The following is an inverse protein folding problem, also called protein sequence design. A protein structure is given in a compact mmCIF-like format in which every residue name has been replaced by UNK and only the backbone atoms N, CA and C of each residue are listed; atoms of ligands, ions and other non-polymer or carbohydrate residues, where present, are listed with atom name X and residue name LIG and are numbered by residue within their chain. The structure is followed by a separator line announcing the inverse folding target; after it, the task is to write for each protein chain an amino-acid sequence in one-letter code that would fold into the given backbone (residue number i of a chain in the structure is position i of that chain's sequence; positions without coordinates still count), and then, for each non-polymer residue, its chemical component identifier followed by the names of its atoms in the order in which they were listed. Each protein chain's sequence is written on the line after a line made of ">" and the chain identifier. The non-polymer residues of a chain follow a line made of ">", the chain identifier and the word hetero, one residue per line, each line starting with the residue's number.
data_IF_176481506504
#
_entry.id   IF_176481506504
#
_cell.length_a   1.000
_cell.length_b   1.000
_cell.length_c   1.000
_cell.angle_alpha   90.00
_cell.angle_beta   90.00
_cell.angle_gamma   90.00
#
_symmetry.space_group_name_H-M   'P 1'
#
loop_
_entity.id
_entity.type
_entity.pdbx_description
1 polymer ?
#
# COMPACT_ATOMS: atom_id res chain seq x y z
N UNK A 1 -13.11 1.26 -19.63
CA UNK A 1 -13.00 3.03 -19.59
C UNK A 1 -13.98 3.13 -18.62
N UNK A 2 -15.66 3.23 -19.25
CA UNK A 2 -16.48 3.74 -17.98
C UNK A 2 -16.33 3.69 -16.53
N UNK A 3 -16.45 2.21 -16.24
CA UNK A 3 -16.09 2.04 -15.10
C UNK A 3 -15.35 2.75 -14.72
N UNK A 4 -14.20 2.86 -14.75
CA UNK A 4 -12.70 3.31 -14.12
C UNK A 4 -13.12 4.81 -13.86
N UNK A 5 -14.07 5.60 -14.84
CA UNK A 5 -14.32 6.82 -14.80
C UNK A 5 -14.99 7.29 -13.88
N UNK A 6 -15.95 6.58 -13.65
CA UNK A 6 -17.49 6.04 -12.61
C UNK A 6 -15.95 6.13 -11.38
N UNK A 7 -15.63 5.02 -10.89
CA UNK A 7 -14.66 4.63 -9.90
C UNK A 7 -13.50 6.05 -9.61
N UNK A 8 -13.30 6.93 -10.39
CA UNK A 8 -12.69 8.16 -10.27
C UNK A 8 -13.17 9.41 -9.78
N UNK A 9 -14.57 9.02 -10.43
CA UNK A 9 -15.57 10.47 -9.85
C UNK A 9 -16.36 10.12 -8.51
N UNK A 10 -16.12 9.17 -8.26
CA UNK A 10 -15.98 8.52 -6.87
C UNK A 10 -15.18 8.77 -5.76
N UNK A 11 -14.21 8.99 -6.13
CA UNK A 11 -12.45 9.85 -5.09
C UNK A 11 -11.85 8.38 -4.85
N UNK A 12 -11.65 7.06 -5.51
CA UNK A 12 -10.75 6.27 -5.89
C UNK A 12 -9.39 6.75 -6.19
N UNK A 13 -8.84 6.78 -5.15
CA UNK A 13 -7.42 6.83 -5.33
C UNK A 13 -6.55 5.62 -6.47
N UNK A 14 -5.72 6.88 -7.38
CA UNK A 14 -5.28 6.62 -8.51
C UNK A 14 -4.59 5.11 -8.93
N UNK A 15 -4.16 3.93 -7.00
CA UNK A 15 -3.98 3.16 -7.17
C UNK A 15 -4.59 2.40 -7.01
N UNK A 16 -5.73 2.60 -6.30
CA UNK A 16 -6.75 1.70 -6.71
C UNK A 16 -7.47 1.70 -7.74
N UNK A 17 -7.06 2.72 -9.17
CA UNK A 17 -7.85 2.44 -10.19
C UNK A 17 -6.78 1.97 -10.32
N UNK A 18 -6.06 2.05 -11.01
CA UNK A 18 -4.49 0.65 -11.54
C UNK A 18 -4.80 -0.35 -11.32
N UNK A 19 -5.61 -1.10 -10.10
CA UNK A 19 -5.89 -2.12 -9.49
C UNK A 19 -7.32 -2.74 -10.28
N UNK A 20 -8.22 -1.05 -9.67
CA UNK A 20 -9.66 -2.21 -10.94
C UNK A 20 -8.56 -2.42 -12.34
N UNK A 21 -8.76 -1.51 -12.55
CA UNK A 21 -8.18 -1.16 -14.57
C UNK A 21 -7.66 -3.20 -14.64
N UNK A 22 -5.98 -3.24 -14.05
CA UNK A 22 -5.39 -4.77 -14.13
C UNK A 22 -6.22 -5.88 -14.16
N UNK A 23 -6.84 -5.85 -12.70
CA UNK A 23 -8.02 -7.02 -12.55
C UNK A 23 -8.98 -7.07 -13.47
N UNK A 24 -9.83 -6.18 -14.16
CA UNK A 24 -10.92 -6.19 -14.80
C UNK A 24 -10.25 -6.67 -16.47
N UNK A 25 -9.21 -5.92 -16.86
CA UNK A 25 -8.64 -6.49 -18.44
C UNK A 25 -8.06 -7.64 -18.11
N UNK A 26 -7.11 -8.14 -16.75
CA UNK A 26 -6.54 -9.78 -16.99
C UNK A 26 -8.61 -10.63 -17.16
N UNK A 27 -9.29 -10.45 -16.35
CA UNK A 27 -10.28 -11.38 -16.34
C UNK A 27 -11.21 -11.15 -17.83
N UNK A 28 -11.02 -10.14 -18.75
CA UNK A 28 -11.99 -9.81 -19.54
C UNK A 28 -10.81 -10.31 -20.73
N UNK A 29 -9.56 -10.37 -20.94
CA UNK A 29 -8.48 -11.15 -21.61
C UNK A 29 -8.83 -12.68 -21.35
N UNK A 30 -9.24 -13.21 -20.67
CA UNK A 30 -9.19 -14.87 -20.77
C UNK A 30 -10.49 -15.44 -20.69
N UNK A 31 -11.56 -14.40 -20.35
CA UNK A 31 -13.17 -14.99 -20.80
C UNK A 31 -13.18 -13.80 -21.96
N UNK A 32 -13.44 -14.60 -22.64
CA UNK A 32 -13.53 -14.07 -24.23
C UNK A 32 -15.00 -14.26 -24.55
N UNK A 33 -16.33 -14.88 -23.68
CA UNK A 33 -17.38 -14.27 -24.10
C UNK A 33 -17.93 -13.42 -23.25
N UNK A 34 -18.98 -12.34 -24.20
CA UNK A 34 -19.48 -11.22 -24.03
C UNK A 34 -19.94 -11.00 -22.38
N UNK A 35 -19.90 -9.96 -22.00
CA UNK A 35 -19.65 -9.77 -20.61
C UNK A 35 -21.37 -9.96 -19.98
N UNK A 36 -22.26 -9.92 -20.83
CA UNK A 36 -23.19 -10.00 -20.67
C UNK A 36 -24.17 -11.54 -20.51
N UNK A 37 -22.93 -12.34 -20.62
CA UNK A 37 -23.54 -13.69 -20.63
C UNK A 37 -22.47 -15.26 -19.64
N UNK A 38 -21.98 -13.97 -19.12
CA UNK A 38 -20.89 -14.40 -18.24
C UNK A 38 -21.70 -14.96 -16.67
N UNK A 39 -21.87 -16.35 -16.21
CA UNK A 39 -22.24 -16.92 -15.60
C UNK A 39 -21.23 -16.72 -13.85
N UNK A 40 -22.34 -17.27 -13.44
CA UNK A 40 -22.03 -17.37 -11.84
C UNK A 40 -20.83 -18.48 -12.11
N UNK A 41 -20.52 -19.52 -13.12
CA UNK A 41 -19.87 -20.63 -13.09
C UNK A 41 -18.40 -20.36 -13.46
N UNK A 42 -19.03 -19.13 -14.79
CA UNK A 42 -17.45 -18.90 -15.28
C UNK A 42 -17.10 -18.57 -14.49
N UNK A 43 -17.20 -17.59 -13.69
CA UNK A 43 -16.29 -16.53 -12.65
C UNK A 43 -16.24 -17.72 -11.56
N UNK A 44 -16.83 -18.70 -11.07
CA UNK A 44 -15.81 -19.42 -10.09
C UNK A 44 -14.74 -20.32 -10.70
N UNK A 45 -14.96 -20.59 -11.97
CA UNK A 45 -13.77 -21.69 -12.95
C UNK A 45 -12.81 -20.49 -12.99
N UNK A 46 -13.06 -18.96 -13.38
CA UNK A 46 -11.81 -18.06 -13.63
C UNK A 46 -11.20 -17.67 -12.15
N UNK A 47 -11.69 -17.92 -11.09
CA UNK A 47 -10.99 -17.50 -9.47
C UNK A 47 -10.33 -18.77 -9.22
N UNK A 48 -10.52 -19.84 -9.29
CA UNK A 48 -10.22 -20.90 -9.18
C UNK A 48 -8.82 -21.13 -10.35
N UNK A 49 -9.16 -21.08 -11.77
CA UNK A 49 -7.91 -21.48 -12.78
C UNK A 49 -6.56 -20.02 -11.95
N UNK A 50 -7.12 -18.98 -11.66
CA UNK A 50 -6.53 -17.74 -11.04
C UNK A 50 -5.61 -18.20 -10.27
N UNK A 51 -6.11 -19.05 -9.10
CA UNK A 51 -5.29 -19.40 -8.16
C UNK A 51 -4.38 -20.12 -8.18
N UNK A 52 -4.71 -21.17 -8.99
CA UNK A 52 -3.63 -22.25 -9.30
C UNK A 52 -1.96 -21.90 -10.73
N UNK A 53 -2.89 -21.19 -11.76
CA UNK A 53 -2.09 -20.39 -12.30
C UNK A 53 -0.76 -19.73 -11.71
N UNK A 54 -1.19 -18.95 -10.79
CA UNK A 54 -0.91 -17.79 -10.07
C UNK A 54 0.53 -18.35 -8.94
N UNK A 55 -0.35 -19.62 -8.25
CA UNK A 55 0.25 -19.65 -7.16
C UNK A 55 0.14 -18.82 -5.71
N UNK A 56 -1.44 -18.20 -6.04
CA UNK A 56 -1.34 -16.77 -5.25
C UNK A 56 -2.30 -17.43 -3.63
N UNK A 57 -2.10 -16.68 -2.73
CA UNK A 57 -2.63 -16.69 -1.57
C UNK A 57 -3.83 -16.34 -1.84
N UNK A 58 -4.75 -17.47 -0.76
CA UNK A 58 -6.48 -17.18 -1.13
C UNK A 58 -7.19 -15.70 -0.66
N UNK A 59 -6.18 -14.85 -0.16
CA UNK A 59 -6.14 -13.42 0.08
C UNK A 59 -6.11 -12.55 -0.86
N UNK A 60 -5.43 -12.99 -2.17
CA UNK A 60 -5.12 -12.59 -3.04
C UNK A 60 -6.36 -12.75 -4.11
N UNK A 61 -6.75 -13.84 -4.12
CA UNK A 61 -7.67 -14.38 -4.94
C UNK A 61 -9.07 -13.61 -4.12
N UNK A 62 -9.15 -13.51 -2.55
CA UNK A 62 -9.96 -12.17 -2.69
C UNK A 62 -10.62 -10.78 -2.75
N UNK A 63 -8.78 -10.68 -3.10
CA UNK A 63 -8.95 -9.20 -3.66
C UNK A 63 -9.28 -9.21 -4.79
N UNK A 64 -8.49 -9.77 -6.22
CA UNK A 64 -9.27 -10.02 -7.02
C UNK A 64 -11.21 -10.41 -7.34
N UNK A 65 -11.45 -10.92 -6.65
CA UNK A 65 -13.33 -11.00 -6.34
C UNK A 65 -13.99 -10.27 -6.17
N UNK A 66 -13.18 -9.05 -5.45
CA UNK A 66 -14.07 -7.68 -5.07
C UNK A 66 -13.49 -7.04 -6.24
N UNK A 67 -12.64 -7.32 -6.83
CA UNK A 67 -12.60 -5.90 -7.52
C UNK A 67 -13.61 -6.19 -8.92
N UNK A 68 -13.69 -7.62 -9.19
CA UNK A 68 -14.80 -8.35 -10.21
C UNK A 68 -16.09 -8.14 -9.85
N UNK A 69 -16.58 -8.16 -8.57
CA UNK A 69 -17.48 -8.22 -8.06
C UNK A 69 -18.32 -6.42 -7.97
N UNK A 70 -17.17 -5.38 -7.84
CA UNK A 70 -17.48 -4.27 -7.77
C UNK A 70 -18.02 -3.53 -9.47
N UNK A 71 -16.66 -4.12 -10.39
CA UNK A 71 -17.07 -4.42 -11.88
C UNK A 71 -18.92 -4.61 -12.29
N UNK A 72 -19.05 -5.82 -11.86
CA UNK A 72 -20.48 -6.05 -12.10
C UNK A 72 -21.70 -5.61 -11.69
N UNK A 73 -21.21 -5.24 -10.02
CA UNK A 73 -22.18 -4.77 -9.59
C UNK A 73 -22.57 -3.07 -10.20
N UNK A 74 -21.54 -2.46 -10.58
CA UNK A 74 -21.61 -1.16 -11.61
C UNK A 74 -22.17 -1.66 -12.37
N UNK A 75 -21.98 -2.76 -13.26
CA UNK A 75 -22.71 -2.89 -14.85
C UNK A 75 -24.37 -3.57 -14.24
N UNK A 76 -24.72 -3.64 -12.99
CA UNK A 76 -25.96 -4.39 -13.25
C UNK A 76 -26.83 -2.92 -12.45
N UNK A 77 -26.21 -2.08 -11.55
CA UNK A 77 -26.17 -0.59 -11.53
C UNK A 77 -26.87 0.19 -12.51
N UNK A 78 -25.95 0.17 -13.47
CA UNK A 78 -26.17 0.73 -14.73
C UNK A 78 -27.14 0.08 -15.94
N UNK A 79 -27.64 -0.89 -15.30
CA UNK A 79 -28.40 -1.95 -16.36
C UNK A 79 -27.79 -1.90 -17.36
N UNK A 80 -26.61 -2.29 -17.29
CA UNK A 80 -26.12 -3.10 -18.81
C UNK A 80 -25.69 -4.58 -18.62
N UNK A 81 -26.17 -5.01 -17.26
CA UNK A 81 -26.73 -6.16 -17.59
C UNK A 81 -27.75 -6.51 -16.42
N UNK A 82 -28.95 -7.27 -16.13
CA UNK A 82 -30.03 -7.86 -15.64
C UNK A 82 -29.47 -7.92 -14.16
N UNK A 83 -28.62 -8.96 -13.74
CA UNK A 83 -28.04 -9.58 -12.50
C UNK A 83 -26.76 -9.54 -12.62
N UNK A 84 -25.71 -9.36 -11.55
CA UNK A 84 -24.17 -9.83 -11.29
C UNK A 84 -24.22 -11.17 -10.75
N UNK A 85 -23.02 -11.77 -11.75
CA UNK A 85 -22.61 -13.09 -11.88
C UNK A 85 -21.73 -13.29 -10.24
N UNK A 86 -21.52 -12.35 -10.12
CA UNK A 86 -20.84 -12.18 -8.83
C UNK A 86 -21.71 -12.00 -6.95
N UNK A 87 -22.86 -11.99 -7.56
CA UNK A 87 -23.81 -12.69 -6.18
C UNK A 87 -23.50 -13.83 -5.42
N UNK A 88 -23.51 -14.67 -5.74
CA UNK A 88 -23.70 -15.89 -5.54
C UNK A 88 -21.95 -16.51 -5.22
N UNK A 89 -20.99 -15.89 -5.23
CA UNK A 89 -19.51 -15.53 -4.86
C UNK A 89 -19.58 -15.01 -3.57
N UNK A 90 -19.21 -15.30 -2.48
CA UNK A 90 -19.12 -15.04 -0.69
C UNK A 90 -17.37 -15.02 -0.65
N UNK A 91 -17.22 -13.87 0.03
CA UNK A 91 -15.76 -13.92 0.31
C UNK A 91 -14.98 -15.35 1.22
N UNK A 92 -14.17 -15.01 0.63
CA UNK A 92 -12.84 -16.48 0.71
C UNK A 92 -12.44 -16.50 1.68
N UNK A 93 -12.30 -17.85 2.63
CA UNK A 93 -12.30 -18.00 4.25
C UNK A 93 -10.96 -17.97 4.03
N UNK A 94 -10.18 -16.95 4.65
CA UNK A 94 -8.68 -17.30 4.74
C UNK A 94 -8.46 -17.52 6.23
N UNK A 95 -7.59 -17.99 7.12
CA UNK A 95 -6.96 -18.07 8.13
C UNK A 95 -5.96 -16.77 8.35
N UNK A 96 -6.25 -16.13 9.83
CA UNK A 96 -5.96 -15.32 10.13
C UNK A 96 -4.30 -15.73 10.93
N UNK A 97 -3.35 -15.40 9.76
CA UNK A 97 -2.11 -16.17 10.44
C UNK A 97 -1.76 -14.37 10.87
N UNK A 98 -1.47 -14.77 12.78
CA UNK A 98 -0.35 -14.21 13.46
C UNK A 98 0.81 -13.82 12.97
N UNK A 99 1.36 -12.76 12.33
CA UNK A 99 2.67 -12.63 12.29
C UNK A 99 3.50 -12.17 13.56
N UNK A 100 4.22 -12.96 13.16
CA UNK A 100 5.69 -12.92 14.47
C UNK A 100 6.15 -11.20 14.62
N UNK A 101 5.95 -10.91 15.87
CA UNK A 101 6.27 -9.46 15.96
C UNK A 101 8.10 -9.48 16.38
N UNK A 102 8.46 -8.26 15.76
CA UNK A 102 9.93 -8.02 16.21
C UNK A 102 10.48 -7.87 17.62
N UNK A 103 10.94 -8.27 18.21
CA UNK A 103 11.46 -8.60 19.78
C UNK A 103 12.32 -6.94 19.76
N UNK A 104 12.53 -6.20 21.01
CA UNK A 104 13.24 -5.59 21.22
C UNK A 104 14.97 -5.77 21.19
N UNK A 105 14.99 -6.55 21.47
CA UNK A 105 16.52 -7.25 20.97
C UNK A 105 16.61 -7.34 19.22
N UNK A 106 15.73 -7.25 19.02
CA UNK A 106 16.01 -7.91 17.41
C UNK A 106 16.24 -6.10 16.68
N UNK A 107 15.42 -5.11 17.15
CA UNK A 107 15.52 -4.00 17.29
C UNK A 107 16.93 -3.76 17.50
N UNK A 108 17.40 -3.52 18.63
CA UNK A 108 18.71 -3.18 19.06
C UNK A 108 19.79 -4.09 17.49
N UNK A 109 19.91 -5.25 17.22
CA UNK A 109 20.71 -6.19 16.22
C UNK A 109 20.56 -4.88 15.05
N UNK A 110 19.37 -4.73 14.75
CA UNK A 110 19.04 -4.37 13.36
C UNK A 110 20.04 -2.74 13.97
N UNK A 111 19.83 -1.58 14.60
CA UNK A 111 20.40 -0.73 14.86
C UNK A 111 21.85 -0.74 14.82
N UNK A 112 22.73 -1.65 15.13
CA UNK A 112 23.71 -1.77 15.80
C UNK A 112 24.52 -2.36 14.27
N UNK A 113 23.63 -2.90 13.68
CA UNK A 113 24.11 -3.26 11.81
C UNK A 113 23.66 -2.20 10.77
N UNK A 114 23.42 -0.95 10.91
CA UNK A 114 22.99 0.73 10.37
C UNK A 114 24.35 0.92 10.01
N UNK A 115 24.79 0.81 8.73
CA UNK A 115 26.20 1.59 8.53
C UNK A 115 25.68 2.97 7.82
N UNK A 116 24.84 3.78 7.96
CA UNK A 116 24.74 4.98 7.76
C UNK A 116 23.82 5.64 8.67
N UNK A 117 23.55 7.29 8.53
CA UNK A 117 22.72 7.21 9.62
C UNK A 117 21.34 7.41 9.23
N UNK A 118 21.10 7.52 7.80
CA UNK A 118 19.62 7.86 7.64
C UNK A 118 18.74 6.29 8.21
N UNK A 119 19.56 5.53 7.73
CA UNK A 119 18.60 4.05 7.66
C UNK A 119 18.25 3.82 9.36
N UNK A 120 19.90 4.26 10.34
CA UNK A 120 19.63 4.02 11.68
C UNK A 120 17.83 5.42 11.81
N UNK A 121 18.30 6.48 11.45
CA UNK A 121 16.92 7.53 11.63
C UNK A 121 15.65 6.86 11.56
N UNK A 122 15.44 6.21 10.22
CA UNK A 122 14.03 5.41 9.50
C UNK A 122 14.14 4.53 10.38
N UNK A 123 14.86 3.59 11.21
CA UNK A 123 14.36 2.56 12.14
C UNK A 123 13.68 3.56 13.44
N UNK A 124 14.32 4.23 14.07
CA UNK A 124 13.82 4.72 15.37
C UNK A 124 13.17 5.66 14.93
N UNK A 125 12.67 6.06 13.89
CA UNK A 125 10.85 7.16 13.79
C UNK A 125 10.24 6.07 13.34
N UNK A 126 10.21 4.47 12.45
CA UNK A 126 9.46 3.61 12.49
C UNK A 126 8.67 3.43 13.62
N UNK A 127 10.06 2.50 14.45
CA UNK A 127 9.48 2.01 16.15
C UNK A 127 8.88 3.04 16.70
N UNK A 128 9.42 4.00 17.21
CA UNK A 128 9.20 5.23 18.01
C UNK A 128 7.69 5.45 17.72
N UNK A 129 7.58 5.90 15.77
CA UNK A 129 5.78 6.49 15.92
C UNK A 129 4.68 5.23 15.28
N UNK A 130 5.43 4.35 14.80
CA UNK A 130 4.06 3.39 14.55
C UNK A 130 4.13 3.78 13.07
N UNK A 131 4.30 4.35 12.19
CA UNK A 131 4.17 5.38 11.23
C UNK A 131 4.13 4.24 9.60
N UNK A 132 3.31 4.32 8.87
CA UNK A 132 3.53 3.81 7.63
C UNK A 132 4.55 3.87 7.09
N UNK A 133 5.24 2.94 5.91
CA UNK A 133 6.85 3.34 5.12
C UNK A 133 6.29 4.19 4.10
N UNK A 134 4.84 4.11 3.93
CA UNK A 134 4.05 5.07 2.64
C UNK A 134 4.08 6.54 3.64
N UNK A 135 3.65 6.87 5.05
CA UNK A 135 3.74 7.97 5.50
C UNK A 135 5.04 8.44 5.64
N UNK A 136 6.01 7.85 6.11
CA UNK A 136 7.19 7.90 6.08
C UNK A 136 8.26 8.94 5.26
N UNK A 137 7.93 7.93 4.14
CA UNK A 137 8.47 8.63 2.96
C UNK A 137 8.18 9.97 2.04
N UNK A 138 6.62 10.35 2.62
CA UNK A 138 6.19 11.45 2.08
C UNK A 138 6.48 12.47 3.28
N UNK A 139 6.96 12.11 4.00
CA UNK A 139 7.54 13.36 5.15
C UNK A 139 8.39 14.38 4.67
N UNK A 140 8.00 15.67 4.89
CA UNK A 140 9.24 16.56 4.59
C UNK A 140 10.13 17.20 6.03
N UNK A 141 10.84 17.80 5.73
CA UNK A 141 12.15 17.77 7.41
C UNK A 141 10.99 18.97 7.80
N UNK A 142 10.10 20.09 7.18
CA UNK A 142 9.40 20.74 7.92
C UNK A 142 8.05 20.54 8.30
N UNK A 143 7.62 18.97 8.18
CA UNK A 143 6.58 18.47 8.82
C UNK A 143 7.09 17.86 9.91
N UNK A 144 8.35 17.91 10.57
CA UNK A 144 8.66 17.64 11.88
C UNK A 144 9.26 18.99 13.01
N UNK A 145 8.47 18.49 14.13
CA UNK A 145 9.09 19.53 15.28
C UNK A 145 9.61 18.71 15.66
N UNK A 146 11.18 19.18 16.02
CA UNK A 146 11.78 18.82 16.63
C UNK A 146 11.98 19.01 18.16
N UNK A 147 11.10 20.08 18.70
CA UNK A 147 10.61 20.55 20.26
C UNK A 147 9.61 19.85 20.54
N UNK A 148 8.63 19.77 20.31
CA UNK A 148 7.24 18.80 20.46
C UNK A 148 7.79 17.38 20.25
N UNK A 149 8.60 17.23 19.74
CA UNK A 149 8.80 15.60 19.06
C UNK A 149 7.73 15.03 18.51
N UNK A 150 6.93 15.86 17.41
CA UNK A 150 5.87 15.12 16.83
C UNK A 150 6.23 15.50 15.67
N UNK A 151 5.66 15.09 14.70
CA UNK A 151 5.26 14.98 13.29
C UNK A 151 4.23 14.63 12.90
N UNK A 152 3.21 15.82 11.53
CA UNK A 152 1.89 15.76 11.38
C UNK A 152 2.04 14.24 9.99
N UNK A 153 1.69 13.45 9.52
CA UNK A 153 1.38 12.05 8.87
C UNK A 153 0.13 12.18 7.75
N UNK A 154 -0.28 12.37 6.71
CA UNK A 154 -1.21 12.09 5.97
C UNK A 154 -1.25 10.63 5.59
N UNK A 155 -2.56 10.25 5.97
CA UNK A 155 -3.02 8.52 6.44
C UNK A 155 -3.49 8.20 4.99
N UNK A 156 -4.81 7.36 5.13
CA UNK A 156 -5.39 6.63 3.81
C UNK A 156 -6.78 7.40 3.98
N UNK A 157 -6.56 8.13 2.73
CA UNK A 157 -7.97 9.33 2.37
C UNK A 157 -7.48 11.04 2.80
N UNK A 158 -6.52 11.33 3.19
CA UNK A 158 -6.06 12.13 3.52
C UNK A 158 -6.48 12.88 4.93
N UNK A 159 -6.71 11.87 5.48
CA UNK A 159 -6.61 12.05 6.96
C UNK A 159 -5.20 12.43 7.48
N UNK A 160 -4.93 13.53 8.08
CA UNK A 160 -3.97 14.22 8.99
C UNK A 160 -4.38 13.14 10.49
N UNK A 161 -2.86 13.37 10.99
CA UNK A 161 -2.45 12.48 12.51
C UNK A 161 -1.41 13.22 12.68
N UNK A 162 -1.13 13.75 13.76
CA UNK A 162 0.05 14.27 14.60
C UNK A 162 0.62 12.15 15.33
N UNK A 163 1.65 12.27 15.26
CA UNK A 163 2.68 11.23 16.14
C UNK A 163 3.82 11.94 16.51
N UNK A 164 4.04 10.81 17.87
CA UNK A 164 5.22 11.39 18.50
C UNK A 164 6.30 10.59 18.34
N UNK A 165 7.53 11.23 18.56
CA UNK A 165 8.49 10.69 18.50
C UNK A 165 9.76 10.95 19.76
N UNK A 166 10.37 9.73 20.43
CA UNK A 166 11.39 9.31 21.33
C UNK A 166 12.42 10.07 21.16
N UNK A 167 13.32 10.33 21.91
CA UNK A 167 14.50 11.36 22.19
C UNK A 167 15.85 11.24 21.86
N UNK A 168 15.75 9.32 21.39
CA UNK A 168 16.80 8.46 20.84
C UNK A 168 16.51 9.26 18.88
N UNK A 169 15.38 8.62 18.87
CA UNK A 169 14.45 9.34 17.07
C UNK A 169 14.91 10.85 17.13
N UNK A 170 14.87 11.89 17.79
CA UNK A 170 15.02 13.37 17.64
C UNK A 170 16.62 13.46 17.38
N UNK A 171 17.73 12.31 18.04
CA UNK A 171 18.88 12.41 17.96
C UNK A 171 19.03 12.11 16.87
N UNK A 172 19.20 11.14 16.43
CA UNK A 172 19.54 10.16 15.44
C UNK A 172 18.94 10.85 14.04
N UNK A 173 17.41 11.81 14.02
CA UNK A 173 17.02 12.49 12.92
C UNK A 173 17.85 13.36 12.56
N UNK A 174 18.30 14.42 13.40
CA UNK A 174 18.89 15.66 13.66
C UNK A 174 20.82 15.16 13.14
N UNK A 175 21.02 14.12 13.58
CA UNK A 175 22.21 13.65 12.89
C UNK A 175 22.44 13.19 11.63
N UNK A 176 20.87 12.33 10.96
CA UNK A 176 20.98 12.47 9.63
C UNK A 176 21.02 13.80 8.84
N UNK A 177 20.73 14.68 9.24
CA UNK A 177 19.68 15.74 8.52
C UNK A 177 21.34 16.58 8.44
N UNK A 178 21.85 16.72 9.62
CA UNK A 178 23.02 17.36 9.56
C UNK A 178 24.13 16.83 8.65
N UNK A 179 24.41 15.54 8.43
CA UNK A 179 25.28 14.49 7.31
C UNK A 179 24.66 14.94 6.19
N UNK A 180 23.40 15.68 5.48
CA UNK A 180 23.24 15.64 4.30
C UNK A 180 23.92 16.80 3.73
N UNK A 181 24.18 16.57 2.12
CA UNK A 181 24.86 17.22 1.64
C UNK A 181 23.98 17.77 -0.08
N UNK A 182 22.67 17.66 0.35
CA UNK A 182 21.42 18.05 -0.43
C UNK A 182 20.56 19.46 0.18
N UNK A 183 19.82 19.94 -0.79
CA UNK A 183 18.55 20.43 0.00
C UNK A 183 17.10 20.57 -0.80
N UNK A 184 17.15 18.88 -0.81
CA UNK A 184 15.82 18.33 -0.88
C UNK A 184 15.19 18.41 0.36
N UNK A 185 13.57 18.89 0.30
CA UNK A 185 12.89 19.53 1.29
C UNK A 185 12.38 17.73 1.54
N UNK A 186 12.32 16.47 1.27
CA UNK A 186 12.12 15.69 1.80
C UNK A 186 12.69 15.24 3.05
N UNK A 187 12.10 14.69 3.58
CA UNK A 187 12.65 13.96 5.04
C UNK A 187 13.79 12.95 4.91
N UNK A 188 13.45 12.28 3.86
CA UNK A 188 14.39 11.11 3.62
C UNK A 188 14.47 11.32 1.96
N UNK A 189 15.95 10.82 1.78
CA UNK A 189 16.60 11.26 0.36
C UNK A 189 16.94 9.45 0.47
N UNK A 190 17.76 9.66 -1.20
CA UNK A 190 18.80 8.25 -1.87
C UNK A 190 19.71 8.20 -1.27
N UNK A 191 20.97 7.78 -0.84
CA UNK A 191 22.00 7.83 -0.57
C UNK A 191 22.74 8.69 -1.80
N UNK A 192 22.88 8.35 -3.08
CA UNK A 192 23.38 8.62 -3.81
C UNK A 192 22.83 9.96 -4.37
N UNK A 193 24.00 10.32 -5.26
CA UNK A 193 23.33 12.09 -6.45
C UNK A 193 22.45 11.44 -7.37
N UNK A 194 21.32 11.70 -7.34
CA UNK A 194 20.47 13.26 -7.37
C UNK A 194 19.77 13.51 -5.75
N UNK A 195 20.03 12.84 -4.81
CA UNK A 195 19.46 12.60 -3.88
C UNK A 195 18.02 12.79 -3.59
N UNK A 196 17.64 12.42 -4.41
CA UNK A 196 15.64 11.89 -4.79
C UNK A 196 15.30 11.91 -3.54
N UNK A 197 14.21 11.89 -3.45
CA UNK A 197 12.48 11.62 -2.16
C UNK A 197 12.83 10.05 -2.29
N UNK A 198 13.28 9.36 -0.99
CA UNK A 198 12.95 8.41 -0.62
C UNK A 198 11.83 7.55 -0.86
N UNK A 199 11.70 6.30 -2.07
CA UNK A 199 10.62 5.88 -2.39
C UNK A 199 10.43 4.29 -1.78
N UNK A 200 9.24 4.24 -1.25
CA UNK A 200 8.63 2.82 -0.80
C UNK A 200 9.67 1.74 -0.82
N UNK A 201 10.49 1.25 -2.28
CA UNK A 201 11.04 0.09 -2.31
C UNK A 201 12.56 0.23 -2.07
N UNK A 202 12.57 1.70 -1.68
CA UNK A 202 13.96 2.07 -1.34
C UNK A 202 14.50 1.33 0.40
N UNK A 203 13.32 1.50 1.07
CA UNK A 203 13.28 1.51 2.54
C UNK A 203 13.20 -0.14 2.30
N UNK A 204 14.26 -1.25 2.37
CA UNK A 204 14.21 -2.35 2.20
C UNK A 204 15.61 -2.34 3.07
N UNK A 205 14.56 -3.19 4.31
CA UNK A 205 15.94 -3.78 5.37
C UNK A 205 16.47 -5.22 5.24
N UNK A 206 17.27 -5.36 4.51
CA UNK A 206 18.25 -6.16 3.75
C UNK A 206 19.30 -6.95 4.95
#
# INVERSE_FOLDING_TARGET
>A
VMFIAAKNIEGCSKRTLSYYKSTIETMLAEITISVRKITTEDMRKYLDDYQKRNDCSKVTVDNVRRNISSFFSWLEEENYILKSPMRRIHKIKTNQLVKDVISDEDIEKLRDHCKCKRDLAIIDLLYSTGIRVGELVNLNIADVDFEARECVVFGKGGKERRVYFDAKSKLHLQSYIASRKDNNPALFVTLDSPYDRLKISGVEIR
#
